data_IF_132626814254
#
_entry.id   IF_132626814254
#
_cell.length_a   1.000
_cell.length_b   1.000
_cell.length_c   1.000
_cell.angle_alpha   90.00
_cell.angle_beta   90.00
_cell.angle_gamma   90.00
#
_symmetry.space_group_name_H-M   'P 1'
#
loop_
_entity.id
_entity.type
_entity.pdbx_description
1 polymer ?
#
# COMPACT_ATOMS: atom_id res chain seq x y z
N UNK A 1 14.55 -8.25 -29.46
CA UNK A 1 15.51 -7.38 -29.70
C UNK A 1 15.26 -6.52 -28.11
N UNK A 2 15.77 -6.84 -27.34
CA UNK A 2 15.27 -6.10 -26.13
C UNK A 2 16.41 -4.68 -25.66
N UNK A 3 15.86 -3.96 -25.18
CA UNK A 3 16.45 -2.66 -24.48
C UNK A 3 16.25 -2.52 -22.81
N UNK A 4 17.41 -2.67 -22.20
CA UNK A 4 17.92 -2.60 -20.96
C UNK A 4 17.10 -1.02 -20.59
N UNK A 5 16.41 -0.82 -19.85
CA UNK A 5 15.86 0.18 -19.10
C UNK A 5 16.26 -0.09 -17.59
N UNK A 6 17.83 0.79 -17.77
CA UNK A 6 18.42 0.63 -16.40
C UNK A 6 17.90 1.87 -15.48
N UNK A 7 17.20 2.13 -14.66
CA UNK A 7 16.60 2.95 -13.37
C UNK A 7 18.09 4.28 -13.24
N UNK A 8 19.04 4.12 -13.96
CA UNK A 8 20.01 5.32 -13.29
C UNK A 8 20.08 6.57 -13.91
N UNK A 9 18.93 6.50 -14.86
CA UNK A 9 18.70 8.25 -15.23
C UNK A 9 17.64 9.36 -14.72
N UNK A 10 17.07 8.94 -13.42
CA UNK A 10 16.45 9.61 -12.84
C UNK A 10 16.54 11.15 -11.47
N UNK A 11 18.59 10.79 -11.73
CA UNK A 11 19.13 11.61 -10.75
C UNK A 11 19.92 12.64 -11.07
N UNK A 12 19.97 12.61 -12.21
CA UNK A 12 21.21 13.94 -13.09
C UNK A 12 20.00 14.87 -13.71
N UNK A 13 19.48 15.77 -13.02
CA UNK A 13 19.45 17.32 -13.28
C UNK A 13 19.83 18.05 -12.26
N UNK A 14 21.42 17.96 -12.63
CA UNK A 14 22.21 19.52 -12.63
C UNK A 14 22.55 20.02 -14.04
N UNK A 15 21.56 21.03 -14.04
CA UNK A 15 21.73 22.16 -14.93
C UNK A 15 23.37 23.21 -14.22
N UNK A 16 24.04 23.29 -15.31
CA UNK A 16 24.91 24.15 -14.50
C UNK A 16 24.95 25.16 -14.00
N UNK A 17 24.92 25.56 -12.90
CA UNK A 17 24.93 26.99 -11.90
C UNK A 17 25.81 27.65 -11.97
N UNK A 18 26.21 28.92 -12.27
CA UNK A 18 26.94 29.61 -12.34
C UNK A 18 27.74 29.97 -11.36
N UNK A 19 29.55 30.25 -10.82
CA UNK A 19 29.83 29.97 -9.40
C UNK A 19 29.36 31.31 -8.62
N UNK A 20 28.83 31.41 -7.39
CA UNK A 20 28.47 32.36 -6.74
C UNK A 20 30.09 31.82 -5.72
N UNK A 21 30.68 33.13 -5.10
CA UNK A 21 31.55 33.48 -4.51
C UNK A 21 31.21 33.65 -2.83
N UNK A 22 31.42 32.34 -2.35
CA UNK A 22 30.71 32.35 -0.38
C UNK A 22 31.27 30.89 -0.12
N UNK A 23 32.85 30.49 -0.16
CA UNK A 23 33.71 29.68 -0.05
C UNK A 23 33.49 30.34 2.18
N UNK A 24 32.21 29.50 2.82
CA UNK A 24 32.68 29.23 4.11
C UNK A 24 33.54 27.99 4.59
N UNK A 25 34.64 28.45 5.44
CA UNK A 25 35.46 27.65 5.55
C UNK A 25 35.13 26.07 5.76
N UNK A 26 35.57 24.91 5.06
CA UNK A 26 35.75 23.64 5.35
C UNK A 26 36.13 23.36 7.08
N UNK A 27 35.30 23.10 7.78
CA UNK A 27 35.41 22.75 9.12
C UNK A 27 36.74 21.97 9.08
N UNK A 28 37.55 22.19 10.13
CA UNK A 28 38.89 21.70 10.59
C UNK A 28 39.18 20.34 10.36
N UNK A 29 40.48 19.69 9.76
CA UNK A 29 40.67 18.40 9.74
C UNK A 29 40.77 18.21 10.84
N UNK A 30 40.06 16.65 11.86
CA UNK A 30 40.23 16.35 12.82
C UNK A 30 42.08 15.58 13.03
N UNK A 31 42.57 16.19 14.17
CA UNK A 31 43.77 15.88 13.99
C UNK A 31 44.18 14.12 15.15
N UNK A 32 45.19 13.46 14.65
CA UNK A 32 45.57 12.81 14.85
C UNK A 32 45.32 12.26 16.54
N UNK A 33 45.80 13.52 17.71
CA UNK A 33 45.11 13.57 19.04
C UNK A 33 44.02 13.54 19.26
N UNK A 34 42.83 14.02 18.10
CA UNK A 34 41.45 14.34 18.48
C UNK A 34 40.66 12.98 18.59
N UNK A 35 41.30 11.91 17.77
CA UNK A 35 40.92 10.86 17.13
C UNK A 35 40.80 9.56 18.40
N UNK A 36 41.91 9.79 19.11
CA UNK A 36 42.47 8.92 20.37
C UNK A 36 41.00 8.14 21.05
N UNK A 37 40.11 8.14 21.34
CA UNK A 37 39.29 7.86 22.05
C UNK A 37 38.51 6.55 21.81
N UNK A 38 39.13 5.51 20.72
CA UNK A 38 38.29 4.39 20.44
C UNK A 38 39.61 3.16 21.25
N UNK A 39 38.35 2.63 22.35
CA UNK A 39 39.33 1.22 22.88
C UNK A 39 39.41 0.27 22.18
N UNK A 40 40.51 -0.17 21.41
CA UNK A 40 40.75 -1.31 21.00
C UNK A 40 41.05 -2.12 21.62
N UNK A 41 39.86 -3.33 21.49
CA UNK A 41 40.48 -4.84 22.00
C UNK A 41 41.26 -5.29 21.37
N UNK A 42 42.25 -6.17 22.65
CA UNK A 42 43.61 -6.89 22.47
C UNK A 42 42.99 -7.84 20.89
N UNK A 43 42.22 -8.39 20.91
CA UNK A 43 41.87 -9.26 19.91
C UNK A 43 41.82 -8.57 18.40
N UNK A 44 41.78 -7.04 18.58
CA UNK A 44 41.23 -6.24 17.15
C UNK A 44 42.78 -4.85 16.97
N UNK A 45 43.81 -5.54 17.79
CA UNK A 45 45.66 -4.33 17.45
C UNK A 45 45.78 -4.39 15.97
N UNK A 46 45.74 -5.55 15.33
CA UNK A 46 46.07 -5.57 13.97
C UNK A 46 45.15 -4.64 13.28
N UNK A 47 44.02 -3.75 13.44
CA UNK A 47 43.15 -2.87 12.81
C UNK A 47 43.62 -1.91 13.35
N UNK A 48 44.33 -1.77 14.12
CA UNK A 48 44.66 0.19 14.93
C UNK A 48 44.64 1.25 13.77
N UNK A 49 46.24 0.80 13.42
CA UNK A 49 45.97 1.83 11.93
C UNK A 49 44.87 1.62 11.06
N UNK A 50 44.78 0.99 10.46
CA UNK A 50 43.37 0.96 9.57
C UNK A 50 42.21 1.46 9.71
N UNK A 51 41.70 1.42 11.00
CA UNK A 51 40.21 2.64 11.66
C UNK A 51 41.11 3.49 12.25
N UNK A 52 41.95 3.96 12.76
CA UNK A 52 42.63 5.22 12.50
C UNK A 52 42.53 6.35 11.85
N UNK A 53 42.77 5.62 10.56
CA UNK A 53 42.51 6.12 8.82
C UNK A 53 41.39 6.55 8.28
N UNK A 54 40.64 5.35 8.77
CA UNK A 54 39.42 5.22 8.28
C UNK A 54 38.41 6.45 9.42
N UNK A 55 38.86 6.48 10.85
CA UNK A 55 38.10 7.57 11.41
C UNK A 55 38.70 8.95 10.70
N UNK A 56 39.66 9.07 10.04
CA UNK A 56 40.41 10.53 9.86
C UNK A 56 39.66 11.06 8.60
N UNK A 57 39.61 10.02 7.81
CA UNK A 57 38.96 10.33 6.13
C UNK A 57 37.26 9.84 6.07
N UNK A 58 36.57 9.72 7.28
CA UNK A 58 35.53 9.73 7.58
C UNK A 58 34.03 10.71 6.88
N UNK A 59 34.34 11.81 6.83
CA UNK A 59 33.85 12.90 6.26
C UNK A 59 33.89 13.11 4.66
N UNK A 60 34.92 12.05 3.93
CA UNK A 60 35.25 12.17 2.63
C UNK A 60 35.04 11.06 2.27
N UNK A 61 33.69 10.43 1.38
CA UNK A 61 33.49 9.46 0.84
C UNK A 61 34.32 8.98 -0.31
N UNK A 62 35.16 9.47 -1.47
CA UNK A 62 36.28 9.07 -1.78
C UNK A 62 37.44 8.87 -1.42
N UNK A 63 37.70 8.88 0.18
CA UNK A 63 38.65 8.22 0.82
C UNK A 63 38.42 7.31 1.93
N UNK A 64 36.85 7.04 2.11
CA UNK A 64 36.79 6.34 3.13
C UNK A 64 36.10 5.02 2.19
N UNK A 65 35.61 4.83 1.26
CA UNK A 65 35.81 3.71 0.33
C UNK A 65 36.88 3.18 0.10
N UNK A 66 38.02 3.25 -0.26
CA UNK A 66 39.05 2.51 -0.09
C UNK A 66 40.14 2.55 1.39
N UNK A 67 39.77 3.31 2.20
CA UNK A 67 40.01 2.89 3.36
C UNK A 67 39.53 1.62 3.89
N UNK A 68 37.62 1.46 3.78
CA UNK A 68 37.18 0.13 4.62
C UNK A 68 37.48 -0.61 3.54
N UNK A 69 37.40 -0.94 2.53
CA UNK A 69 38.20 -2.34 1.13
C UNK A 69 39.09 -2.85 1.90
N UNK A 70 40.45 -1.62 2.38
CA UNK A 70 41.13 -2.39 2.69
C UNK A 70 41.48 -3.46 4.35
N UNK A 71 40.78 -2.33 5.36
CA UNK A 71 40.06 -3.29 6.35
C UNK A 71 39.21 -4.52 6.27
N UNK A 72 38.53 -4.27 4.73
CA UNK A 72 37.69 -5.56 4.76
C UNK A 72 38.77 -6.92 4.55
N UNK A 73 39.14 -6.20 2.94
CA UNK A 73 40.48 -7.55 2.88
C UNK A 73 41.07 -7.80 3.83
N UNK A 74 41.73 -7.02 4.84
CA UNK A 74 42.72 -8.05 5.54
C UNK A 74 41.66 -8.80 6.94
N UNK A 75 40.23 -8.26 6.95
CA UNK A 75 39.83 -9.53 7.74
C UNK A 75 39.32 -10.39 7.22
N UNK A 76 39.56 -9.76 5.83
CA UNK A 76 39.10 -11.65 5.28
C UNK A 76 40.35 -12.72 5.25
N UNK A 77 41.79 -12.16 5.09
CA UNK A 77 42.69 -12.86 5.23
C UNK A 77 43.29 -13.44 6.85
N UNK A 78 42.49 -12.86 7.64
CA UNK A 78 42.84 -12.95 8.72
C UNK A 78 42.70 -14.83 9.32
N UNK A 79 42.95 -15.45 9.93
CA UNK A 79 43.06 -16.76 10.39
C UNK A 79 42.14 -17.20 11.28
N UNK A 80 41.74 -16.10 12.42
CA UNK A 80 40.47 -16.05 13.26
C UNK A 80 39.67 -15.35 12.85
N UNK A 81 39.34 -14.65 11.90
CA UNK A 81 38.84 -14.47 11.40
C UNK A 81 36.74 -14.01 11.95
N UNK A 82 36.48 -15.24 11.65
CA UNK A 82 35.31 -15.12 12.13
C UNK A 82 34.94 -15.31 14.23
N UNK A 83 35.95 -15.38 14.31
CA UNK A 83 35.91 -14.79 16.35
C UNK A 83 36.01 -13.62 16.24
N UNK A 84 36.68 -13.10 14.97
CA UNK A 84 36.61 -11.08 15.25
C UNK A 84 35.63 -10.42 14.89
N UNK A 85 35.14 -11.28 14.18
CA UNK A 85 34.21 -10.57 13.43
C UNK A 85 32.67 -9.60 13.91
N UNK A 86 32.13 -10.29 15.02
CA UNK A 86 31.48 -9.53 15.74
C UNK A 86 32.05 -7.82 16.51
N UNK A 87 33.38 -8.34 17.09
CA UNK A 87 33.82 -6.90 17.59
C UNK A 87 34.03 -6.07 16.62
N UNK A 88 34.49 -6.75 15.27
CA UNK A 88 35.41 -5.79 14.12
C UNK A 88 34.17 -4.82 14.07
N UNK A 89 32.49 -5.43 13.75
CA UNK A 89 31.39 -5.04 13.32
C UNK A 89 31.22 -4.33 14.15
N UNK A 90 31.30 -4.45 15.17
CA UNK A 90 30.64 -3.01 16.29
C UNK A 90 31.88 -1.48 16.05
N UNK A 91 33.54 -2.01 16.31
CA UNK A 91 34.59 -1.08 15.82
C UNK A 91 34.21 -0.15 14.50
N UNK A 92 33.74 -1.29 13.23
CA UNK A 92 33.44 -0.28 12.13
C UNK A 92 32.50 0.71 12.07
N UNK A 93 31.11 0.00 12.93
CA UNK A 93 29.79 1.13 12.60
C UNK A 93 30.07 2.08 13.54
N UNK A 94 31.02 2.49 14.81
CA UNK A 94 31.65 3.62 15.55
C UNK A 94 32.84 4.18 14.29
N UNK A 95 32.99 3.91 13.97
CA UNK A 95 34.31 4.61 12.92
C UNK A 95 33.60 4.91 11.95
N UNK A 96 32.14 4.56 11.68
CA UNK A 96 31.72 5.51 10.38
C UNK A 96 30.21 5.71 10.65
N UNK A 97 29.65 5.79 11.57
CA UNK A 97 28.60 6.31 12.22
C UNK A 97 27.78 7.35 11.50
N UNK A 98 29.08 8.76 11.48
CA UNK A 98 28.98 10.01 10.69
C UNK A 98 28.29 9.54 9.23
N UNK A 99 29.13 8.55 8.64
CA UNK A 99 29.21 8.65 7.54
C UNK A 99 27.58 7.76 7.01
N UNK A 100 27.38 6.80 7.69
CA UNK A 100 26.08 6.33 7.37
C UNK A 100 24.94 6.91 7.64
N UNK A 101 25.04 7.97 8.57
CA UNK A 101 23.82 9.17 8.75
C UNK A 101 24.22 10.04 7.77
N UNK A 102 25.14 10.56 7.18
CA UNK A 102 25.16 11.54 6.57
C UNK A 102 25.36 10.93 4.55
N UNK A 103 25.76 10.11 4.43
CA UNK A 103 25.69 9.43 3.02
C UNK A 103 25.27 8.33 2.88
N UNK A 104 24.50 7.99 1.92
CA UNK A 104 23.82 6.83 1.19
C UNK A 104 24.20 5.58 0.70
N UNK A 105 25.76 6.07 0.02
CA UNK A 105 26.89 5.04 -0.68
C UNK A 105 27.29 4.68 0.33
N UNK A 106 28.03 5.05 1.55
CA UNK A 106 28.67 4.11 2.39
C UNK A 106 28.23 3.02 2.79
N UNK A 107 26.69 2.84 3.51
CA UNK A 107 26.34 1.86 3.83
C UNK A 107 26.16 1.01 2.84
N UNK A 108 25.65 1.34 1.46
CA UNK A 108 25.68 0.50 0.71
C UNK A 108 27.07 -0.29 0.27
N UNK A 109 27.90 0.61 -0.02
CA UNK A 109 29.31 -0.03 0.42
C UNK A 109 29.49 -1.31 1.29
N UNK A 110 29.34 -0.81 1.97
CA UNK A 110 29.96 -1.50 3.56
C UNK A 110 29.35 -3.32 2.91
N UNK A 111 27.93 -3.24 3.00
CA UNK A 111 26.91 -3.90 2.59
C UNK A 111 27.39 -5.27 1.35
N UNK A 112 27.33 -4.24 -0.12
CA UNK A 112 28.05 -4.66 -0.96
C UNK A 112 29.59 -5.67 -0.78
N UNK A 113 30.28 -4.97 0.43
CA UNK A 113 31.60 -5.96 0.52
C UNK A 113 31.33 -7.02 1.40
N UNK A 114 30.42 -6.68 2.54
CA UNK A 114 30.02 -7.76 3.25
C UNK A 114 29.48 -9.22 2.82
N UNK A 115 28.36 -8.94 1.67
CA UNK A 115 27.96 -10.21 1.60
C UNK A 115 28.86 -10.71 0.13
N UNK A 116 29.63 -10.00 -0.29
CA UNK A 116 31.17 -10.88 -1.30
C UNK A 116 31.30 -11.91 -0.44
N UNK A 117 31.32 -11.67 0.94
CA UNK A 117 32.30 -12.99 2.03
C UNK A 117 31.02 -14.30 2.36
N UNK A 118 31.80 -15.51 2.96
CA UNK A 118 30.66 -16.86 2.97
C UNK A 118 30.16 -16.10 4.19
N UNK A 119 28.78 -16.62 4.82
CA UNK A 119 27.83 -16.08 5.60
C UNK A 119 27.96 -16.78 7.21
N UNK A 120 29.59 -17.52 6.94
CA UNK A 120 30.29 -17.61 8.94
C UNK A 120 31.16 -16.18 8.93
N UNK A 121 31.06 -15.29 7.94
CA UNK A 121 32.09 -14.32 8.33
C UNK A 121 31.44 -12.88 8.27
N UNK A 122 30.12 -13.02 7.18
CA UNK A 122 29.40 -11.40 7.33
C UNK A 122 28.52 -11.59 8.33
N UNK A 123 27.97 -12.63 8.60
CA UNK A 123 26.43 -12.56 9.72
C UNK A 123 26.71 -12.19 11.30
N UNK A 124 28.10 -12.46 11.47
CA UNK A 124 28.46 -12.22 12.86
C UNK A 124 28.72 -10.25 12.98
N UNK A 125 29.73 -10.14 11.61
CA UNK A 125 29.93 -9.13 11.83
C UNK A 125 28.40 -7.66 11.33
N UNK A 126 28.11 -8.56 10.64
CA UNK A 126 26.39 -7.91 10.44
C UNK A 126 25.48 -7.71 12.07
N UNK A 127 26.21 -8.91 12.81
CA UNK A 127 25.50 -8.54 13.93
C UNK A 127 26.08 -7.56 14.89
N UNK A 128 27.83 -7.50 15.05
CA UNK A 128 28.26 -6.92 15.66
C UNK A 128 27.63 -5.25 15.44
N UNK A 129 27.67 -4.85 14.22
CA UNK A 129 27.19 -3.83 13.63
C UNK A 129 25.97 -3.28 14.04
N UNK A 130 24.74 -4.33 13.83
CA UNK A 130 23.85 -4.21 14.36
C UNK A 130 23.27 -3.52 16.38
N UNK A 131 24.41 -4.58 16.61
CA UNK A 131 24.07 -4.57 17.96
C UNK A 131 24.44 -2.94 18.21
N UNK A 132 24.98 -1.71 17.79
CA UNK A 132 25.64 -0.72 18.06
C UNK A 132 24.01 0.43 16.90
N UNK A 133 23.58 -0.62 16.40
CA UNK A 133 22.02 0.19 15.66
C UNK A 133 21.67 -0.61 14.78
N UNK A 134 19.91 -0.93 15.81
CA UNK A 134 19.20 -1.73 14.84
C UNK A 134 18.81 -1.19 13.68
N UNK A 135 19.27 -0.25 13.23
CA UNK A 135 18.15 0.51 11.53
C UNK A 135 19.48 -0.34 10.79
N UNK A 136 20.60 -0.91 10.79
CA UNK A 136 21.09 -1.98 10.28
C UNK A 136 20.57 -2.94 9.58
N UNK A 137 19.22 -3.42 10.23
CA UNK A 137 18.37 -4.52 9.70
C UNK A 137 17.44 -4.19 8.47
N UNK A 138 17.14 -3.34 8.37
CA UNK A 138 16.08 -2.89 7.67
C UNK A 138 16.83 -2.19 6.48
N UNK A 139 18.34 -1.29 6.61
CA UNK A 139 19.04 -1.70 5.03
C UNK A 139 19.58 -2.74 4.67
N UNK A 140 20.21 -3.69 5.11
CA UNK A 140 20.19 -5.29 4.66
C UNK A 140 19.00 -5.13 4.16
N UNK A 141 17.81 -5.14 4.48
CA UNK A 141 16.67 -5.93 3.66
C UNK A 141 16.20 -4.89 2.66
N UNK A 142 16.59 -3.21 2.87
CA UNK A 142 16.88 -2.70 1.54
C UNK A 142 17.50 -3.25 0.39
N UNK A 143 18.86 -3.50 0.92
CA UNK A 143 20.23 -3.76 -0.11
C UNK A 143 19.61 -5.39 -1.06
N UNK A 144 19.18 -5.97 -0.01
CA UNK A 144 18.91 -7.73 -0.46
C UNK A 144 17.69 -7.30 -1.53
N UNK A 145 16.86 -6.43 -1.29
CA UNK A 145 15.65 -6.37 -2.33
C UNK A 145 15.84 -5.89 -3.21
N UNK A 146 16.64 -4.73 -3.18
CA UNK A 146 17.16 -3.83 -4.38
C UNK A 146 18.09 -5.22 -5.29
N UNK A 147 19.29 -6.20 -4.89
CA UNK A 147 20.02 -7.05 -5.43
C UNK A 147 18.94 -8.76 -5.58
N UNK A 148 17.94 -8.25 -5.46
CA UNK A 148 17.21 -9.32 -5.91
C UNK A 148 17.67 -10.86 -5.27
N UNK A 149 17.63 -10.90 -3.89
CA UNK A 149 17.94 -12.18 -3.16
C UNK A 149 17.98 -11.84 -1.30
N UNK A 150 16.58 -12.19 -1.16
CA UNK A 150 16.60 -12.14 0.45
C UNK A 150 17.20 -13.09 1.09
N UNK A 151 17.96 -13.71 0.57
CA UNK A 151 18.51 -15.29 1.38
C UNK A 151 18.90 -14.64 2.49
N UNK A 152 20.21 -13.33 2.17
CA UNK A 152 20.67 -12.99 3.28
C UNK A 152 20.38 -12.41 4.79
N UNK A 153 19.35 -11.68 4.09
CA UNK A 153 18.46 -11.03 4.87
C UNK A 153 17.28 -11.88 6.37
N UNK A 154 17.24 -12.94 5.38
CA UNK A 154 16.97 -14.28 5.98
C UNK A 154 17.56 -15.07 7.14
N UNK A 155 18.98 -15.12 6.72
CA UNK A 155 19.97 -16.01 7.69
C UNK A 155 20.05 -14.89 8.59
N UNK A 156 20.25 -13.37 8.67
CA UNK A 156 20.41 -12.72 9.63
C UNK A 156 19.66 -12.50 10.54
N UNK A 157 18.19 -12.64 10.26
CA UNK A 157 17.43 -13.17 11.24
C UNK A 157 17.52 -13.66 11.63
N UNK A 158 17.78 -15.39 11.26
CA UNK A 158 18.29 -16.20 11.90
C UNK A 158 19.46 -16.26 13.46
N UNK A 159 20.04 -15.39 12.79
CA UNK A 159 20.81 -14.91 13.41
C UNK A 159 20.86 -14.06 15.51
N UNK A 160 20.39 -13.30 14.67
CA UNK A 160 19.80 -12.25 15.61
C UNK A 160 18.92 -12.78 16.27
N UNK A 161 17.95 -14.09 16.23
CA UNK A 161 17.44 -14.14 16.96
C UNK A 161 15.79 -13.38 16.81
N UNK A 162 15.91 -12.76 15.88
CA UNK A 162 14.28 -12.21 16.02
C UNK A 162 13.26 -12.98 15.69
N UNK A 163 12.15 -12.66 16.06
CA UNK A 163 10.77 -13.78 16.22
C UNK A 163 10.58 -13.27 14.74
N UNK A 164 10.33 -14.63 14.22
CA UNK A 164 9.61 -15.00 12.95
C UNK A 164 9.89 -13.81 11.64
N UNK A 165 10.14 -14.67 10.44
CA UNK A 165 11.04 -13.17 9.46
C UNK A 165 9.69 -12.42 8.73
N UNK A 166 8.56 -12.78 9.05
CA UNK A 166 7.70 -12.19 8.58
C UNK A 166 7.39 -10.90 9.41
N UNK A 167 7.53 -10.85 10.62
CA UNK A 167 7.63 -9.81 11.76
C UNK A 167 8.79 -8.92 12.06
N UNK A 168 9.99 -9.60 11.67
CA UNK A 168 11.32 -8.66 11.26
C UNK A 168 11.19 -7.69 10.01
N UNK A 169 10.21 -8.51 8.97
CA UNK A 169 10.17 -7.40 7.07
C UNK A 169 9.31 -6.57 8.03
N UNK A 170 8.00 -6.28 8.51
CA UNK A 170 7.18 -5.59 9.06
C UNK A 170 7.81 -4.45 10.07
N UNK A 171 8.59 -4.70 10.81
CA UNK A 171 9.33 -3.62 12.16
C UNK A 171 10.10 -3.17 10.84
N UNK A 172 10.92 -3.80 10.20
CA UNK A 172 12.18 -2.70 9.09
C UNK A 172 11.82 -2.10 8.24
N UNK A 173 10.82 -2.46 7.50
CA UNK A 173 9.79 -1.55 6.75
C UNK A 173 8.98 -0.38 7.38
N UNK A 174 8.68 -0.44 8.98
CA UNK A 174 8.59 0.56 9.83
C UNK A 174 9.73 1.60 10.31
N UNK A 175 11.05 0.78 10.06
CA UNK A 175 11.96 1.90 10.62
C UNK A 175 12.70 2.77 9.74
N UNK A 176 12.16 2.52 8.58
CA UNK A 176 12.52 3.55 7.03
C UNK A 176 12.71 4.84 7.24
N UNK A 177 11.62 5.28 8.27
CA UNK A 177 11.01 6.54 8.56
C UNK A 177 12.27 7.10 10.03
N UNK A 178 12.42 6.46 10.95
CA UNK A 178 13.37 6.72 11.74
C UNK A 178 15.01 6.66 11.11
N UNK A 179 15.53 6.07 9.83
CA UNK A 179 16.62 6.55 9.26
C UNK A 179 16.45 8.09 8.56
N UNK A 180 15.44 8.11 7.98
CA UNK A 180 15.46 9.48 7.31
C UNK A 180 15.07 10.25 8.28
N UNK A 181 14.73 10.62 9.08
CA UNK A 181 14.42 11.62 10.28
C UNK A 181 16.24 11.83 11.25
N UNK A 182 16.80 10.47 11.22
CA UNK A 182 18.20 10.45 11.86
C UNK A 182 18.95 10.84 11.27
N UNK A 183 18.93 10.69 9.74
CA UNK A 183 19.73 11.53 8.82
C UNK A 183 19.66 12.63 8.44
N UNK A 184 18.50 13.56 8.26
CA UNK A 184 17.80 14.64 8.37
C UNK A 184 18.64 15.76 9.75
N UNK A 185 18.33 15.06 10.71
CA UNK A 185 19.02 15.48 11.78
C UNK A 185 20.30 15.82 12.00
N UNK A 186 21.27 14.75 11.72
CA UNK A 186 22.77 14.59 11.33
C UNK A 186 23.39 15.70 10.52
N UNK A 187 22.51 15.54 8.81
CA UNK A 187 22.74 16.55 8.33
C UNK A 187 22.69 18.12 9.11
N UNK A 188 21.63 18.12 9.25
CA UNK A 188 21.18 19.62 9.86
C UNK A 188 22.24 19.70 10.88
N UNK A 189 22.30 19.01 11.82
CA UNK A 189 23.64 19.14 13.05
C UNK A 189 25.15 19.45 12.46
N UNK A 190 25.41 18.80 11.52
CA UNK A 190 26.98 18.67 10.78
C UNK A 190 27.02 19.94 9.38
N UNK A 191 25.96 20.26 9.26
CA UNK A 191 26.13 21.23 7.93
C UNK A 191 25.68 20.69 7.13
N UNK A 192 25.62 19.72 6.37
CA UNK A 192 25.59 19.23 5.15
C UNK A 192 24.74 18.89 4.64
N UNK A 193 24.68 18.94 3.13
CA UNK A 193 22.94 18.83 2.34
C UNK A 193 22.39 17.47 2.71
N UNK A 194 21.40 17.48 2.95
CA UNK A 194 20.27 16.62 3.26
C UNK A 194 19.72 15.81 1.89
N UNK A 195 20.18 14.70 1.05
CA UNK A 195 19.44 14.50 0.16
C UNK A 195 17.99 13.87 -0.10
N UNK A 196 17.19 13.76 1.05
CA UNK A 196 15.50 13.71 1.31
C UNK A 196 14.99 12.10 1.17
N UNK A 197 14.13 12.25 2.17
CA UNK A 197 13.42 10.94 2.44
C UNK A 197 13.46 9.57 1.64
N UNK A 198 14.90 9.31 1.45
CA UNK A 198 16.08 8.20 0.66
C UNK A 198 15.43 6.88 1.15
N UNK A 199 15.47 6.46 2.71
CA UNK A 199 15.00 5.20 3.11
C UNK A 199 13.67 4.98 2.78
N UNK A 200 12.80 6.20 3.36
CA UNK A 200 11.19 5.53 2.89
C UNK A 200 11.40 5.28 1.63
N UNK A 201 11.34 6.41 0.41
CA UNK A 201 11.50 6.44 -1.21
C UNK A 201 11.91 4.82 -1.78
N UNK A 202 13.09 4.63 -1.34
CA UNK A 202 13.87 3.12 -1.27
C UNK A 202 12.86 1.51 -0.73
N UNK A 203 12.37 2.17 0.29
CA UNK A 203 11.34 0.87 1.21
C UNK A 203 10.36 0.72 0.22
N UNK A 204 9.46 1.75 0.47
CA UNK A 204 8.22 1.63 -0.28
C UNK A 204 8.69 1.70 -1.62
N UNK A 205 9.35 2.02 -2.85
CA UNK A 205 9.25 1.87 -4.14
C UNK A 205 10.07 0.70 -4.43
N UNK A 206 10.90 0.10 -3.79
CA UNK A 206 11.49 -0.87 -3.82
C UNK A 206 11.30 -1.94 -3.14
N UNK A 207 11.35 -2.08 -2.02
CA UNK A 207 11.43 -3.45 -1.09
C UNK A 207 9.82 -4.10 -1.03
N UNK A 208 9.12 -2.75 -1.12
CA UNK A 208 7.76 -3.80 -0.82
C UNK A 208 7.29 -4.05 -2.39
N UNK A 209 7.17 -3.28 -3.33
CA UNK A 209 6.89 -4.06 -4.72
C UNK A 209 7.85 -5.32 -4.79
N UNK A 210 9.36 -5.65 -4.87
CA UNK A 210 9.82 -6.74 -4.96
C UNK A 210 9.89 -7.75 -3.67
N UNK A 211 8.88 -7.54 -2.71
CA UNK A 211 8.38 -8.41 -1.74
C UNK A 211 6.88 -9.22 -2.07
N UNK A 212 5.84 -8.18 -2.68
CA UNK A 212 4.78 -8.99 -3.49
C UNK A 212 5.12 -9.63 -4.51
N UNK A 213 6.37 -9.74 -5.24
CA UNK A 213 6.28 -10.14 -6.69
C UNK A 213 7.25 -11.22 -6.66
N UNK A 214 8.11 -11.39 -5.43
CA UNK A 214 9.71 -11.58 -5.92
C UNK A 214 9.74 -12.82 -4.63
N UNK A 215 9.53 -12.35 -3.33
CA UNK A 215 9.58 -13.00 -1.99
C UNK A 215 8.99 -14.21 -1.77
N UNK A 216 9.66 -15.53 -1.36
CA UNK A 216 8.99 -16.93 -0.65
C UNK A 216 7.58 -16.38 0.12
N UNK A 217 6.92 -17.47 -0.14
CA UNK A 217 5.33 -17.35 0.31
C UNK A 217 5.73 -17.44 2.22
N UNK A 218 6.57 -18.28 2.37
CA UNK A 218 7.05 -18.71 4.20
C UNK A 218 7.61 -17.52 4.36
N UNK A 219 7.95 -16.35 3.80
CA UNK A 219 9.04 -15.01 4.94
C UNK A 219 8.10 -13.92 4.40
N UNK A 220 6.75 -14.71 3.71
CA UNK A 220 5.54 -12.99 3.69
C UNK A 220 5.00 -12.61 4.54
N UNK A 221 5.15 -11.85 4.97
CA UNK A 221 4.05 -11.20 6.59
C UNK A 221 2.37 -11.24 5.47
N UNK A 222 1.45 -10.87 6.61
CA UNK A 222 -0.12 -11.42 6.01
C UNK A 222 0.04 -9.88 5.42
N UNK A 223 -0.91 -10.14 4.28
CA UNK A 223 -0.66 -8.89 2.77
C UNK A 223 -1.55 -7.61 3.73
N UNK A 224 -2.65 -7.58 4.37
CA UNK A 224 -3.15 -6.43 4.67
C UNK A 224 -2.09 -6.11 5.86
N UNK A 225 -1.63 -6.43 6.94
CA UNK A 225 -0.26 -5.73 7.58
C UNK A 225 1.02 -5.22 6.91
N UNK A 226 1.17 -5.98 5.47
CA UNK A 226 2.27 -5.59 5.19
C UNK A 226 1.76 -4.00 4.06
N UNK A 227 0.48 -3.90 3.63
CA UNK A 227 0.16 -3.06 2.76
C UNK A 227 -0.22 -1.94 4.25
N UNK A 228 -0.33 -2.26 4.94
CA UNK A 228 -0.69 -1.25 6.75
C UNK A 228 0.72 -0.32 6.43
N UNK A 229 1.74 -1.10 6.62
CA UNK A 229 2.88 -0.69 7.02
C UNK A 229 3.20 -0.21 5.85
N UNK A 230 3.48 -0.40 4.80
CA UNK A 230 3.74 0.42 3.66
C UNK A 230 3.00 1.97 3.30
N UNK A 231 1.21 2.06 3.74
CA UNK A 231 0.60 3.64 3.73
C UNK A 231 1.07 3.99 4.92
N UNK A 232 1.38 3.46 5.65
CA UNK A 232 1.72 4.03 7.02
C UNK A 232 3.20 5.02 7.38
N UNK A 233 4.20 4.00 6.23
CA UNK A 233 4.93 5.23 6.31
C UNK A 233 5.40 6.06 4.60
N UNK A 234 4.73 6.40 4.43
CA UNK A 234 4.31 6.39 2.40
C UNK A 234 3.93 7.59 2.45
N UNK A 235 5.00 9.12 2.36
CA UNK A 235 4.38 10.44 2.47
C UNK A 235 3.57 10.66 0.93
N UNK A 236 2.48 11.50 0.76
CA UNK A 236 1.89 11.74 -0.50
C UNK A 236 2.60 11.46 -2.01
N UNK A 237 3.69 11.85 -2.05
CA UNK A 237 4.04 11.87 -3.37
C UNK A 237 5.00 10.23 -3.39
N UNK A 238 5.09 10.11 -2.65
CA UNK A 238 5.50 8.20 -2.75
C UNK A 238 4.19 7.38 -3.10
N UNK A 239 2.94 7.96 -2.95
CA UNK A 239 1.68 6.75 -2.34
C UNK A 239 1.48 7.24 -4.54
N UNK A 240 1.26 8.71 -4.86
CA UNK A 240 1.34 9.20 -6.42
C UNK A 240 1.97 8.38 -6.97
N UNK A 241 3.91 8.02 -6.74
CA UNK A 241 4.45 7.19 -7.57
C UNK A 241 3.97 6.08 -7.44
N UNK A 242 3.48 5.39 -6.19
CA UNK A 242 3.05 3.80 -6.40
C UNK A 242 1.95 3.81 -7.32
N UNK A 243 0.97 4.79 -7.13
CA UNK A 243 -0.14 4.63 -8.12
C UNK A 243 0.10 4.67 -9.31
N UNK A 244 1.03 5.40 -9.83
CA UNK A 244 1.62 5.75 -11.56
C UNK A 244 2.23 4.19 -11.83
N UNK A 245 2.69 3.56 -10.96
CA UNK A 245 3.38 2.24 -11.51
C UNK A 245 2.63 1.07 -11.15
N UNK A 246 1.37 0.95 -10.78
CA UNK A 246 0.25 0.56 -10.63
C UNK A 246 -0.14 0.71 -11.46
N UNK A 247 -0.89 1.16 -12.11
CA UNK A 247 -1.41 1.85 -13.85
C UNK A 247 -0.43 1.48 -14.49
N UNK A 248 0.83 1.51 -14.75
CA UNK A 248 1.32 0.77 -15.70
C UNK A 248 1.85 -0.92 -15.45
N UNK A 249 0.94 -1.43 -14.66
CA UNK A 249 0.95 -2.83 -14.53
C UNK A 249 2.16 -3.50 -14.21
N UNK A 250 3.51 -2.66 -13.26
CA UNK A 250 4.62 -2.99 -13.16
C UNK A 250 4.57 -4.07 -11.99
N UNK A 251 3.42 -4.22 -10.73
CA UNK A 251 3.09 -4.97 -9.99
C UNK A 251 1.93 -5.15 -9.35
N UNK A 252 1.53 -6.26 -8.58
CA UNK A 252 -0.01 -5.62 -7.85
C UNK A 252 -0.03 -6.19 -6.28
N UNK A 253 -0.99 -5.32 -5.96
CA UNK A 253 -0.71 -5.50 -3.99
C UNK A 253 -1.90 -6.16 -4.18
N UNK A 254 -3.24 -6.05 -4.24
CA UNK A 254 -4.12 -6.66 -3.78
C UNK A 254 -4.39 -7.83 -4.27
N UNK A 255 -4.39 -8.39 -5.35
CA UNK A 255 -4.24 -9.49 -5.45
C UNK A 255 -5.73 -10.33 -5.46
N UNK A 256 -5.80 -11.55 -5.09
CA UNK A 256 -6.98 -11.94 -4.78
C UNK A 256 -7.36 -11.53 -3.23
N UNK A 257 -7.01 -10.64 -2.76
CA UNK A 257 -7.19 -10.99 -0.73
C UNK A 257 -7.86 -9.15 -0.73
N UNK A 258 -7.83 -8.60 -2.06
CA UNK A 258 -8.91 -7.20 -1.95
C UNK A 258 -9.79 -6.96 -0.74
N UNK A 259 -10.98 -7.73 -0.91
CA UNK A 259 -11.82 -7.77 0.50
C UNK A 259 -11.25 -7.81 1.68
N UNK A 260 -10.06 -8.76 2.04
CA UNK A 260 -9.57 -8.86 3.27
C UNK A 260 -9.05 -7.57 3.79
N UNK A 261 -8.31 -7.09 3.04
CA UNK A 261 -7.11 -5.68 3.84
C UNK A 261 -8.60 -4.72 3.36
N UNK A 262 -9.44 -4.50 2.48
CA UNK A 262 -10.21 -3.41 2.78
C UNK A 262 -11.25 -3.24 4.18
N UNK A 263 -11.74 -5.09 4.75
CA UNK A 263 -12.37 -4.86 5.67
C UNK A 263 -11.24 -4.97 6.99
N UNK A 264 -10.20 -5.37 7.04
CA UNK A 264 -9.01 -4.49 7.85
C UNK A 264 -8.74 -2.94 7.61
N UNK A 265 -8.72 -2.83 6.70
CA UNK A 265 -8.44 -0.91 6.58
C UNK A 265 -9.54 -0.25 7.25
N UNK A 266 -10.87 -0.63 7.81
CA UNK A 266 -11.98 -0.14 8.48
C UNK A 266 -11.35 0.81 9.82
N UNK A 267 -10.31 -0.04 10.24
CA UNK A 267 -9.56 -0.28 11.73
C UNK A 267 -8.61 0.90 11.75
N UNK A 268 -8.01 1.51 10.73
CA UNK A 268 -7.09 1.98 10.31
C UNK A 268 -7.38 3.69 10.45
N UNK A 269 -6.09 4.35 10.67
CA UNK A 269 -6.55 5.48 10.79
C UNK A 269 -6.75 5.97 9.42
N UNK A 270 -7.20 7.42 9.31
CA UNK A 270 -7.18 8.45 8.26
C UNK A 270 -6.19 8.42 7.66
N UNK A 271 -5.06 8.61 7.50
CA UNK A 271 -3.87 8.49 6.55
C UNK A 271 -3.94 6.86 5.97
N UNK A 272 -3.72 6.08 6.33
CA UNK A 272 -3.83 4.60 6.67
C UNK A 272 -4.85 4.61 5.53
N UNK A 273 -6.21 4.55 5.76
CA UNK A 273 -7.27 4.62 4.84
C UNK A 273 -6.79 5.24 3.58
N UNK A 274 -6.97 6.61 3.74
CA UNK A 274 -6.70 7.46 2.14
C UNK A 274 -5.55 6.82 1.52
N UNK A 275 -4.56 6.39 2.12
CA UNK A 275 -3.45 5.41 0.90
C UNK A 275 -3.75 4.70 0.53
N UNK A 276 -4.81 3.51 1.18
CA UNK A 276 -5.11 2.55 0.35
C UNK A 276 -6.16 2.09 -0.69
N UNK A 277 -7.10 3.15 -0.47
CA UNK A 277 -7.89 3.56 -1.62
C UNK A 277 -7.36 4.55 -2.35
N UNK A 278 -6.73 5.05 -2.56
CA UNK A 278 -5.64 5.46 -3.64
C UNK A 278 -5.24 4.43 -4.40
N UNK A 279 -4.07 3.57 -3.67
CA UNK A 279 -3.65 2.48 -4.26
C UNK A 279 -4.81 1.40 -5.18
N UNK A 280 -6.26 1.17 -4.20
CA UNK A 280 -6.70 0.56 -4.96
C UNK A 280 -7.36 0.93 -6.15
N UNK A 281 -7.76 2.21 -6.20
CA UNK A 281 -8.15 3.00 -7.40
C UNK A 281 -7.61 3.03 -8.38
N UNK A 282 -6.02 2.87 -8.28
CA UNK A 282 -4.90 2.74 -9.37
C UNK A 282 -4.86 1.12 -9.83
N UNK A 283 -4.96 0.31 -8.74
CA UNK A 283 -4.86 -0.75 -9.72
C UNK A 283 -6.23 -1.26 -9.80
N UNK A 284 -7.24 -0.94 -9.63
CA UNK A 284 -8.67 -1.55 -10.06
C UNK A 284 -8.28 -0.55 -11.87
N UNK A 285 -8.03 0.60 -11.95
CA UNK A 285 -7.78 1.01 -13.32
C UNK A 285 -7.47 -0.08 -14.23
N UNK A 286 -5.89 -0.17 -13.93
CA UNK A 286 -4.88 -1.06 -14.57
C UNK A 286 -5.96 -2.48 -15.23
N UNK A 287 -6.72 -3.16 -14.02
CA UNK A 287 -7.09 -4.36 -14.26
C UNK A 287 -8.32 -4.47 -14.80
N UNK A 288 -8.83 -3.15 -16.01
CA UNK A 288 -9.52 -2.51 -16.28
C UNK A 288 -11.29 -2.88 -15.80
N UNK A 289 -11.35 -2.54 -14.50
CA UNK A 289 -12.62 -2.23 -13.79
C UNK A 289 -12.67 -4.26 -13.73
N UNK A 290 -11.51 -4.88 -12.75
CA UNK A 290 -12.43 -6.12 -12.50
C UNK A 290 -13.73 -6.66 -11.17
N UNK A 291 -14.10 -7.34 -11.57
CA UNK A 291 -15.56 -8.10 -10.82
C UNK A 291 -14.99 -8.60 -9.27
N UNK A 292 -13.73 -8.46 -9.10
CA UNK A 292 -13.19 -8.91 -7.91
C UNK A 292 -13.16 -8.17 -7.09
N UNK A 293 -13.26 -6.81 -7.22
CA UNK A 293 -12.88 -5.25 -6.72
C UNK A 293 -14.32 -5.05 -6.14
N UNK A 294 -15.48 -5.31 -7.42
CA UNK A 294 -16.72 -4.79 -7.24
C UNK A 294 -17.38 -6.02 -6.06
N UNK A 295 -16.93 -7.28 -6.02
CA UNK A 295 -17.30 -8.29 -5.25
C UNK A 295 -16.89 -7.45 -3.93
N UNK A 296 -15.66 -7.30 -3.42
CA UNK A 296 -15.29 -6.85 -2.45
C UNK A 296 -15.91 -5.50 -1.53
N UNK A 297 -16.06 -4.73 -2.50
CA UNK A 297 -16.64 -3.52 -2.64
C UNK A 297 -18.14 -3.48 -1.92
N UNK A 298 -19.29 -4.38 -2.10
CA UNK A 298 -20.26 -5.19 -2.03
C UNK A 298 -19.76 -5.54 -0.09
N UNK A 299 -18.81 -6.35 -0.08
CA UNK A 299 -18.42 -7.00 1.59
C UNK A 299 -18.54 -5.65 2.26
N UNK A 300 -17.53 -4.82 1.76
CA UNK A 300 -16.85 -3.89 2.98
C UNK A 300 -18.43 -2.78 2.97
N UNK A 301 -18.73 -2.34 2.31
CA UNK A 301 -20.39 -1.64 2.47
C UNK A 301 -21.58 -2.11 3.17
N UNK A 302 -21.43 -3.52 3.14
CA UNK A 302 -22.22 -4.51 4.53
C UNK A 302 -21.79 -4.17 5.62
N UNK A 303 -20.45 -3.99 6.09
CA UNK A 303 -19.85 -3.68 7.30
C UNK A 303 -19.45 -2.32 7.99
N UNK A 304 -19.77 -1.42 7.09
CA UNK A 304 -19.40 -0.18 7.10
C UNK A 304 -20.35 0.55 8.02
N UNK A 305 -19.92 1.33 9.24
CA UNK A 305 -20.59 2.27 9.86
C UNK A 305 -20.19 4.12 9.39
N UNK A 306 -21.34 4.89 8.61
CA UNK A 306 -21.02 5.89 8.13
C UNK A 306 -20.53 7.11 9.21
N UNK A 307 -20.42 6.62 10.32
CA UNK A 307 -20.17 7.79 11.13
C UNK A 307 -18.51 7.82 11.74
N UNK A 308 -18.27 6.26 11.66
CA UNK A 308 -16.97 6.16 11.49
C UNK A 308 -15.70 5.85 10.88
N UNK A 309 -16.68 5.54 9.83
CA UNK A 309 -15.78 5.11 8.67
C UNK A 309 -16.02 6.26 7.20
N UNK A 310 -15.65 8.05 7.79
CA UNK A 310 -16.09 8.68 6.49
C UNK A 310 -14.77 8.11 5.23
N UNK A 311 -13.65 8.36 5.95
CA UNK A 311 -12.40 7.75 4.33
C UNK A 311 -12.97 6.61 3.42
N UNK A 312 -13.67 5.32 4.34
CA UNK A 312 -14.00 4.56 3.33
C UNK A 312 -15.20 4.61 2.54
N UNK A 313 -16.18 5.39 3.35
CA UNK A 313 -17.13 6.01 2.74
C UNK A 313 -17.28 6.60 1.45
N UNK A 314 -16.14 7.21 1.43
CA UNK A 314 -15.07 8.46 0.38
C UNK A 314 -14.77 7.85 -0.39
N UNK A 315 -13.55 6.69 -0.45
CA UNK A 315 -13.12 6.09 -1.07
C UNK A 315 -14.09 5.19 -1.87
N UNK A 316 -15.11 4.40 -1.54
CA UNK A 316 -16.22 3.75 -2.07
C UNK A 316 -16.71 4.81 -2.70
N UNK A 317 -17.41 5.54 -2.42
CA UNK A 317 -17.99 6.79 -3.73
C UNK A 317 -16.71 6.92 -4.78
N UNK A 318 -16.39 7.54 -4.65
CA UNK A 318 -15.01 7.59 -5.88
C UNK A 318 -14.75 6.78 -6.49
N UNK A 319 -15.03 5.32 -6.14
CA UNK A 319 -14.97 3.96 -7.10
C UNK A 319 -16.12 4.03 -7.84
N UNK A 320 -17.38 3.61 -7.02
CA UNK A 320 -18.66 3.60 -7.68
C UNK A 320 -19.42 4.67 -8.65
N UNK A 321 -18.31 5.97 -8.93
CA UNK A 321 -18.42 6.69 -9.64
C UNK A 321 -18.21 6.74 -11.03
N UNK A 322 -17.13 5.37 -11.11
CA UNK A 322 -16.45 5.17 -12.26
C UNK A 322 -16.79 3.64 -12.46
N UNK A 323 -17.35 2.95 -12.05
CA UNK A 323 -18.32 1.77 -11.98
C UNK A 323 -19.46 1.63 -12.66
N UNK A 324 -20.07 0.92 -13.93
CA UNK A 324 -21.06 0.64 -14.27
C UNK A 324 -21.81 -0.35 -13.34
N UNK A 325 -23.18 -0.40 -12.92
CA UNK A 325 -23.62 -1.00 -11.69
C UNK A 325 -24.44 -2.13 -12.39
N UNK A 326 -23.74 -3.41 -11.47
CA UNK A 326 -24.62 -4.28 -11.93
C UNK A 326 -26.16 -4.41 -10.29
N UNK A 327 -26.94 -5.75 -10.97
CA UNK A 327 -28.07 -5.73 -9.68
C UNK A 327 -27.82 -5.71 -8.41
N UNK A 328 -26.53 -6.53 -8.16
CA UNK A 328 -26.50 -6.98 -7.02
C UNK A 328 -25.58 -5.72 -6.07
N UNK A 329 -24.96 -4.79 -6.62
CA UNK A 329 -24.08 -3.81 -6.70
C UNK A 329 -25.29 -3.15 -6.37
N UNK A 330 -26.42 -2.72 -7.05
CA UNK A 330 -27.46 -1.79 -6.48
C UNK A 330 -28.57 -2.27 -5.90
N UNK A 331 -28.76 -3.45 -5.47
CA UNK A 331 -29.36 -3.59 -4.57
C UNK A 331 -28.16 -3.45 -2.85
N UNK A 332 -27.20 -3.66 -3.15
CA UNK A 332 -26.27 -3.21 -1.59
C UNK A 332 -26.26 -1.82 -1.51
N UNK A 333 -26.48 -0.77 -2.16
CA UNK A 333 -26.73 0.23 -2.19
C UNK A 333 -28.18 0.82 -1.78
N UNK A 334 -28.44 0.28 -2.23
CA UNK A 334 -30.36 0.65 -1.90
C UNK A 334 -30.98 0.47 -0.76
N UNK A 335 -30.12 -0.86 -0.24
CA UNK A 335 -30.68 -1.30 0.85
C UNK A 335 -30.31 -1.05 2.10
N UNK A 336 -29.00 0.42 1.67
CA UNK A 336 -28.31 0.96 3.25
C UNK A 336 -29.09 1.31 4.16
N UNK A 337 -29.25 1.52 4.98
CA UNK A 337 -30.06 2.33 6.39
C UNK A 337 -29.98 4.04 6.01
N UNK A 338 -31.15 4.68 6.62
CA UNK A 338 -31.12 5.91 6.04
C UNK A 338 -29.76 7.10 7.04
N UNK A 339 -28.86 6.34 8.12
CA UNK A 339 -27.80 6.59 8.96
C UNK A 339 -26.51 6.71 7.55
N UNK A 340 -26.68 6.63 5.71
CA UNK A 340 -26.04 6.78 5.03
C UNK A 340 -26.43 7.73 4.11
N UNK A 341 -27.51 8.41 4.61
CA UNK A 341 -27.98 9.44 4.02
C UNK A 341 -26.85 10.99 3.71
N UNK A 342 -26.63 11.20 2.47
CA UNK A 342 -27.56 11.55 1.66
C UNK A 342 -26.59 10.43 0.27
N UNK A 343 -25.58 9.27 1.18
CA UNK A 343 -25.27 8.82 -0.25
C UNK A 343 -25.53 7.45 -0.78
N UNK A 344 -26.65 6.74 -0.98
CA UNK A 344 -27.36 6.04 -1.49
C UNK A 344 -27.85 6.61 -3.09
N UNK A 345 -28.39 7.45 -2.22
CA UNK A 345 -29.84 8.64 -3.13
C UNK A 345 -28.36 9.50 -4.25
N UNK A 346 -27.40 10.16 -3.64
CA UNK A 346 -26.26 10.38 -4.43
C UNK A 346 -25.97 9.62 -5.88
N UNK A 347 -25.20 8.38 -4.89
CA UNK A 347 -24.76 7.46 -5.98
C UNK A 347 -26.03 7.01 -7.43
N UNK A 348 -26.94 6.94 -6.66
CA UNK A 348 -28.19 6.56 -7.91
C UNK A 348 -28.25 7.36 -9.00
N UNK A 349 -28.35 8.92 -7.92
CA UNK A 349 -28.45 10.25 -9.06
C UNK A 349 -27.21 9.87 -10.40
N UNK A 350 -25.83 9.67 -9.93
CA UNK A 350 -24.64 9.94 -10.86
C UNK A 350 -24.94 8.40 -11.26
N UNK A 351 -25.25 7.58 -11.41
CA UNK A 351 -25.38 6.25 -12.24
C UNK A 351 -26.67 6.13 -12.94
N UNK A 352 -27.63 7.33 -12.73
CA UNK A 352 -28.86 7.41 -13.36
C UNK A 352 -28.21 8.72 -14.48
N UNK A 353 -27.49 9.31 -14.56
CA UNK A 353 -26.53 10.71 -15.55
C UNK A 353 -25.93 9.69 -16.35
N UNK A 354 -24.90 8.80 -15.93
CA UNK A 354 -24.05 8.19 -16.45
C UNK A 354 -24.35 7.01 -17.77
N UNK A 355 -25.19 6.17 -16.66
CA UNK A 355 -25.38 5.06 -17.07
C UNK A 355 -26.69 4.42 -16.83
N UNK A 356 -27.22 5.64 -17.54
CA UNK A 356 -28.99 5.66 -17.55
C UNK A 356 -29.66 4.28 -18.03
N UNK A 357 -28.75 3.65 -19.43
CA UNK A 357 -29.27 2.71 -19.89
C UNK A 357 -29.34 1.35 -19.25
N UNK A 358 -28.48 1.17 -18.50
CA UNK A 358 -28.16 0.15 -17.38
C UNK A 358 -28.62 -0.02 -16.29
N UNK A 359 -28.88 1.42 -15.98
CA UNK A 359 -29.76 1.30 -14.58
C UNK A 359 -31.25 1.27 -14.59
N UNK A 360 -31.62 2.00 -15.66
CA UNK A 360 -33.06 1.71 -16.03
C UNK A 360 -33.92 -0.01 -15.86
N UNK A 361 -33.40 -0.89 -16.44
CA UNK A 361 -33.78 -1.65 -16.45
C UNK A 361 -33.70 -2.73 -14.92
N UNK A 362 -32.49 -2.17 -14.81
CA UNK A 362 -32.19 -2.71 -13.20
C UNK A 362 -33.80 -2.29 -12.06
N UNK A 363 -33.53 -1.21 -12.13
CA UNK A 363 -34.65 -0.31 -11.32
C UNK A 363 -35.86 -0.22 -11.56
N UNK A 364 -36.28 -1.35 -12.39
CA UNK A 364 -37.60 -1.54 -13.33
C UNK A 364 -37.78 -2.52 -12.36
N UNK A 365 -36.79 -3.62 -13.11
CA UNK A 365 -36.89 -5.07 -12.35
C UNK A 365 -36.50 -4.97 -11.06
N UNK A 366 -36.19 -4.38 -9.95
CA UNK A 366 -36.40 -4.34 -8.65
C UNK A 366 -37.94 -3.54 -8.10
N UNK A 367 -38.20 -3.01 -9.11
CA UNK A 367 -39.64 -2.00 -9.09
C UNK A 367 -41.03 -3.12 -9.08
N UNK A 368 -40.47 -4.12 -9.96
CA UNK A 368 -41.59 -5.37 -10.36
C UNK A 368 -41.26 -6.67 -9.30
N UNK A 369 -40.31 -6.36 -8.73
CA UNK A 369 -40.29 -8.02 -7.41
C UNK A 369 -41.16 -7.11 -6.34
N UNK A 370 -42.01 -8.44 -5.93
CA UNK A 370 -42.53 -8.57 -4.46
C UNK A 370 -42.30 -8.29 -3.44
N UNK A 371 -41.44 -7.78 -3.03
CA UNK A 371 -40.31 -8.18 -1.85
C UNK A 371 -40.06 -6.69 -1.06
N UNK A 372 -38.90 -6.67 0.00
CA UNK A 372 -38.95 -5.24 0.50
C UNK A 372 -37.70 -4.57 -0.48
N UNK A 373 -37.35 -5.08 -1.65
CA UNK A 373 -36.07 -4.28 -2.52
C UNK A 373 -36.93 -3.33 -3.33
N UNK A 374 -38.44 -3.14 -3.58
CA UNK A 374 -39.15 -2.66 -4.24
C UNK A 374 -39.58 -1.03 -3.33
N UNK A 375 -39.64 -1.88 -2.14
CA UNK A 375 -39.75 -0.47 -0.93
C UNK A 375 -38.00 0.20 -1.04
N UNK A 376 -37.37 -0.10 -0.74
CA UNK A 376 -36.10 0.00 -0.71
C UNK A 376 -36.01 1.03 -1.58
N UNK A 377 -36.14 0.59 -2.87
CA UNK A 377 -35.81 1.70 -4.37
C UNK A 377 -36.76 2.78 -4.29
N UNK A 378 -38.37 2.23 -3.96
CA UNK A 378 -39.16 3.81 -4.12
C UNK A 378 -38.84 4.53 -2.76
N UNK A 379 -38.17 4.72 -1.72
CA UNK A 379 -37.91 5.04 -0.64
C UNK A 379 -36.43 5.92 -1.05
N UNK A 380 -35.37 5.38 -2.12
CA UNK A 380 -34.33 6.19 -3.02
C UNK A 380 -34.87 7.08 -3.87
N UNK A 381 -35.58 6.67 -4.27
CA UNK A 381 -36.27 7.16 -5.54
C UNK A 381 -36.86 8.69 -4.99
N UNK A 382 -37.25 8.45 -3.74
CA UNK A 382 -38.57 9.79 -3.54
C UNK A 382 -37.37 10.43 -2.93
N UNK A 383 -36.38 10.72 -2.73
CA UNK A 383 -35.12 11.52 -2.53
C UNK A 383 -34.24 11.99 -3.28
N UNK A 384 -34.87 11.53 -4.51
CA UNK A 384 -34.10 12.06 -6.15
C UNK A 384 -34.90 13.21 -6.52
N UNK A 385 -33.73 14.24 -7.13
CA UNK A 385 -34.43 15.99 -7.53
C UNK A 385 -35.56 15.03 -8.10
N UNK A 386 -36.14 16.10 -8.77
CA UNK A 386 -37.49 16.05 -9.28
C UNK A 386 -37.15 15.80 -10.99
N UNK A 387 -35.94 16.65 -11.18
CA UNK A 387 -35.60 16.74 -12.98
C UNK A 387 -34.46 15.29 -13.09
N UNK A 388 -34.31 14.39 -12.25
CA UNK A 388 -33.60 13.49 -12.46
C UNK A 388 -33.68 12.90 -13.67
N UNK A 389 -32.96 12.05 -14.73
CA UNK A 389 -33.09 11.49 -15.42
C UNK A 389 -33.89 10.23 -15.46
N UNK A 390 -33.58 9.54 -14.90
CA UNK A 390 -34.23 8.46 -14.62
C UNK A 390 -35.68 8.39 -13.72
N UNK A 391 -35.76 9.51 -13.23
CA UNK A 391 -37.73 9.42 -12.95
C UNK A 391 -37.82 10.76 -13.95
N UNK A 392 -37.29 11.15 -15.18
CA UNK A 392 -37.83 11.34 -16.89
C UNK A 392 -38.35 10.13 -17.34
N UNK A 393 -38.07 8.69 -17.26
CA UNK A 393 -37.83 7.72 -17.92
C UNK A 393 -38.94 7.07 -18.05
N UNK A 394 -40.00 6.94 -18.98
CA UNK A 394 -41.35 6.61 -19.07
C UNK A 394 -41.80 5.38 -18.46
N UNK A 395 -41.07 3.98 -18.07
CA UNK A 395 -40.77 2.90 -17.55
C UNK A 395 -40.56 2.82 -16.43
N UNK A 396 -39.92 3.88 -15.71
CA UNK A 396 -39.62 3.99 -14.02
C UNK A 396 -41.02 4.49 -13.73
N UNK A 397 -42.07 5.64 -14.66
CA UNK A 397 -42.64 5.80 -14.19
C UNK A 397 -43.95 5.26 -14.23
N UNK A 398 -43.93 4.65 -15.37
CA UNK A 398 -45.36 3.55 -15.29
C UNK A 398 -45.14 2.32 -13.83
N UNK A 399 -43.93 1.57 -13.96
CA UNK A 399 -43.53 0.98 -12.90
C UNK A 399 -43.73 1.74 -11.64
N UNK A 400 -43.50 2.98 -11.11
CA UNK A 400 -43.90 3.57 -9.68
C UNK A 400 -45.41 3.67 -9.71
N UNK A 401 -45.91 3.74 -10.48
CA UNK A 401 -47.48 3.73 -10.72
C UNK A 401 -48.26 2.54 -10.47
N UNK A 402 -47.83 0.87 -11.43
CA UNK A 402 -48.35 0.19 -11.26
C UNK A 402 -49.11 -0.43 -10.18
N UNK A 403 -48.45 -0.44 -8.76
CA UNK A 403 -48.50 -0.61 -7.43
C UNK A 403 -49.36 0.09 -6.70
N UNK A 404 -49.73 1.39 -7.12
CA UNK A 404 -50.28 2.84 -6.66
C UNK A 404 -51.97 1.97 -6.89
N UNK A 405 -52.08 1.30 -7.38
CA UNK A 405 -53.83 0.22 -7.46
C UNK A 405 -53.55 -1.09 -7.31
N UNK A 406 -52.84 -1.60 -6.02
CA UNK A 406 -53.54 -3.05 -5.36
C UNK A 406 -54.97 -2.66 -4.76
N UNK A 407 -55.61 -2.70 -5.54
CA UNK A 407 -57.31 -2.94 -5.09
C UNK A 407 -58.26 -2.59 -5.83
N UNK A 408 -59.12 -2.85 -6.89
CA UNK A 408 -59.98 -2.14 -7.04
C UNK A 408 -60.55 -2.85 -8.71
N UNK A 409 -60.27 -4.35 -9.28
CA UNK A 409 -60.91 -5.02 -10.24
C UNK A 409 -61.16 -6.11 -10.14
N UNK A 410 -62.39 -6.00 -9.14
CA UNK A 410 -63.00 -7.35 -9.01
C UNK A 410 -64.54 -6.23 -9.38
N UNK A 411 -64.63 -6.22 -10.23
CA UNK A 411 -66.00 -5.47 -10.51
C UNK A 411 -66.49 -6.43 -12.26
N UNK A 412 -66.85 -7.10 -12.17
CA UNK A 412 -67.18 -7.81 -13.22
C UNK A 412 -68.57 -7.23 -14.31
N UNK A 413 -68.09 -6.69 -15.02
CA UNK A 413 -69.18 -5.88 -16.00
C UNK A 413 -69.00 -6.56 -17.55
N UNK A 414 -69.50 -7.53 -17.25
CA UNK A 414 -69.96 -8.44 -18.79
C UNK A 414 -70.99 -8.17 -19.17
N UNK A 415 -71.20 -7.34 -20.35
CA UNK A 415 -72.26 -6.81 -21.22
C UNK A 415 -72.99 -7.73 -21.82
N UNK A 416 -74.63 -7.16 -22.14
CA UNK A 416 -75.65 -8.16 -22.67
C UNK A 416 -74.93 -8.80 -23.93
N UNK A 417 -75.58 -10.24 -24.38
CA UNK A 417 -76.28 -10.97 -25.41
C UNK A 417 -76.80 -12.08 -25.49
N UNK A 418 -77.76 -11.36 -26.28
CA UNK A 418 -79.50 -12.11 -26.31
C UNK A 418 -79.08 -13.36 -27.29
N UNK A 419 -79.73 -14.57 -26.80
CA UNK A 419 -80.11 -15.42 -27.64
C UNK A 419 -81.53 -16.18 -26.78
N UNK A 420 -82.35 -16.17 -27.51
CA UNK A 420 -83.72 -16.26 -28.00
C UNK A 420 -84.10 -18.16 -27.14
N UNK A 421 -84.96 -18.15 -26.82
CA UNK A 421 -86.06 -19.65 -26.31
C UNK A 421 -85.62 -21.04 -26.35
N UNK A 422 -85.77 -22.20 -25.53
CA UNK A 422 -86.94 -23.06 -25.22
C UNK A 422 -86.86 -23.85 -24.40
N UNK A 423 -87.79 -24.45 -23.49
CA UNK A 423 -87.93 -24.46 -21.88
C UNK A 423 -87.61 -25.83 -21.84
N UNK A 424 -87.51 -25.94 -20.13
CA UNK A 424 -87.36 -26.89 -19.33
C UNK A 424 -88.38 -27.57 -18.77
N UNK A 425 -88.21 -28.89 -19.25
CA UNK A 425 -89.30 -29.99 -18.28
C UNK A 425 -89.36 -29.89 -17.02
N UNK A 426 -89.97 -29.75 -16.18
CA UNK A 426 -90.16 -30.14 -15.11
C UNK A 426 -89.82 -31.63 -14.90
N UNK A 427 -89.36 -32.08 -13.63
CA UNK A 427 -89.85 -32.21 -12.70
C UNK A 427 -89.23 -32.91 -11.06
N UNK A 428 -89.93 -33.33 -9.90
CA UNK A 428 -89.61 -32.89 -8.53
C UNK A 428 -88.72 -33.64 -8.00
N UNK A 429 -88.14 -33.08 -6.93
CA UNK A 429 -88.04 -33.53 -5.26
C UNK A 429 -89.15 -34.73 -4.65
N UNK A 430 -88.71 -36.01 -4.61
CA UNK A 430 -89.27 -36.75 -3.68
C UNK A 430 -88.40 -37.73 -3.00
N UNK A 431 -88.41 -37.61 -1.78
CA UNK A 431 -87.41 -37.77 -0.35
C UNK A 431 -88.02 -39.84 -0.52
N UNK A 432 -86.53 -40.18 -0.29
CA UNK A 432 -86.15 -41.44 0.47
C UNK A 432 -84.78 -41.77 0.50
#
# INVERSE_FOLDING_TARGET
>A
MASNWTEQSFLDDTHPSTPSPDRSPRPPLKTRADVAALAFPESLQVFQEPMLTLQLVQSDVDKVIPALSHVFVLWSDLPNAVAVSLELGSLVYKCLERSFLTTTSVPQFVLDQCLQRPPQLYLPLLHGMYKQDSVLSSRLLAHCCVHKNLTPYIAFCDVVGLPDVPAAILQDIGLCVHVDEACALACSLLQVPYAGNVAVATTCLGVVPYLLEHAPVACMPRLDALIRSLVSVAPPAVVAKLSMRLLLSEFSIFKDQTATVLLSSLHWNSWEQWGVWELLSAEWQAKHHDKATVAALRKVLACLDPQTHGEALSGILRLLLQICPDMALLQCVLKLSDAFDPFPSSVLAIWSDKWLSSVQPLVVGLLHDTKDAAVDVRRQLSKLPANALLLQEPYVRAALLAESFPGQLSGSASCSETAIDEPLMKKPKVDG
#
